data_IF_374701554496
#
_entry.id   IF_374701554496
#
_cell.length_a   1.000
_cell.length_b   1.000
_cell.length_c   1.000
_cell.angle_alpha   90.00
_cell.angle_beta   90.00
_cell.angle_gamma   90.00
#
_symmetry.space_group_name_H-M   'P 1'
#
loop_
_entity.id
_entity.type
_entity.pdbx_description
1 polymer ?
#
# COMPACT_ATOMS: atom_id res chain seq x y z
N UNK A 1 16.11 22.26 2.98
CA UNK A 1 16.60 22.64 4.00
C UNK A 1 16.82 20.89 4.69
N UNK A 2 16.01 20.22 4.83
CA UNK A 2 16.13 19.15 5.35
C UNK A 2 17.61 18.39 4.74
N UNK A 3 17.36 17.68 3.43
CA UNK A 3 18.87 17.54 2.82
C UNK A 3 19.69 18.24 2.29
N UNK A 4 19.86 18.96 2.57
CA UNK A 4 21.05 20.49 2.68
C UNK A 4 21.93 19.99 4.29
N UNK A 5 20.79 20.13 5.15
CA UNK A 5 21.38 19.77 6.87
C UNK A 5 21.85 17.95 6.74
N UNK A 6 21.43 16.90 6.41
CA UNK A 6 21.82 15.81 6.09
C UNK A 6 23.37 16.21 5.50
N UNK A 7 23.43 16.77 4.13
CA UNK A 7 24.53 17.18 3.66
C UNK A 7 25.57 17.59 4.84
N UNK A 8 25.29 18.70 5.13
CA UNK A 8 26.38 19.62 6.61
C UNK A 8 26.37 18.17 7.50
N UNK A 9 25.68 16.96 8.00
CA UNK A 9 26.09 16.23 8.87
C UNK A 9 26.70 15.23 8.26
N UNK A 10 27.29 15.61 6.66
CA UNK A 10 28.61 13.99 6.33
C UNK A 10 27.17 13.09 5.81
N UNK A 11 25.85 12.91 5.96
CA UNK A 11 25.25 12.16 5.62
C UNK A 11 25.14 12.03 3.67
N UNK A 12 24.63 10.72 3.14
CA UNK A 12 24.92 10.48 1.76
C UNK A 12 23.84 11.24 0.82
N UNK A 13 23.78 11.69 0.14
CA UNK A 13 22.42 12.33 -0.71
C UNK A 13 22.34 11.65 -1.87
N UNK A 14 21.25 10.96 -2.22
CA UNK A 14 20.66 10.26 -3.65
C UNK A 14 20.08 11.01 -4.37
N UNK A 15 21.14 11.41 -5.43
CA UNK A 15 20.69 12.30 -6.42
C UNK A 15 19.72 11.64 -7.51
N UNK A 16 20.02 10.29 -7.47
CA UNK A 16 19.18 9.66 -9.04
C UNK A 16 17.79 8.88 -8.31
N UNK A 17 17.94 8.42 -6.91
CA UNK A 17 16.35 8.37 -6.22
C UNK A 17 16.70 7.22 -5.60
N UNK A 18 15.86 6.99 -4.58
CA UNK A 18 15.75 5.49 -3.98
C UNK A 18 15.23 4.03 -4.82
N UNK A 19 14.73 4.57 -5.97
CA UNK A 19 14.36 3.19 -6.57
C UNK A 19 15.26 2.41 -7.62
N UNK A 20 16.52 2.89 -7.56
CA UNK A 20 17.72 1.86 -8.19
C UNK A 20 19.18 2.66 -7.22
N UNK A 21 18.74 1.37 -6.13
CA UNK A 21 19.68 1.74 -4.99
C UNK A 21 21.00 0.95 -5.35
N UNK A 22 21.39 0.59 -6.26
CA UNK A 22 22.73 0.30 -7.13
C UNK A 22 23.42 -1.11 -5.54
N UNK A 23 24.73 -0.78 -5.59
CA UNK A 23 25.63 -2.05 -4.69
C UNK A 23 25.12 -1.50 -3.30
N UNK A 24 25.42 0.30 -3.03
CA UNK A 24 25.35 0.74 -2.01
C UNK A 24 24.06 0.39 -1.28
N UNK A 25 23.07 -0.05 -1.87
CA UNK A 25 22.14 -0.66 -0.98
C UNK A 25 21.18 0.78 -1.33
N UNK A 26 19.73 1.11 -0.44
CA UNK A 26 18.96 2.10 -0.56
C UNK A 26 19.07 2.84 1.10
N UNK A 27 19.96 3.15 0.82
CA UNK A 27 20.19 4.26 2.33
C UNK A 27 20.76 5.90 1.60
N UNK A 28 20.39 6.74 2.83
CA UNK A 28 21.12 8.23 2.61
C UNK A 28 19.50 9.46 2.16
N UNK A 29 19.80 10.45 2.31
CA UNK A 29 19.24 11.55 2.15
C UNK A 29 18.40 12.20 1.22
N UNK A 30 17.42 12.27 0.52
CA UNK A 30 17.17 12.50 -0.70
C UNK A 30 15.58 13.04 -1.44
N UNK A 31 15.01 13.62 -2.02
CA UNK A 31 13.53 13.99 -2.17
C UNK A 31 12.96 12.27 -3.02
N UNK A 32 11.64 12.48 -2.94
CA UNK A 32 10.99 11.37 -3.47
C UNK A 32 10.45 11.50 -4.38
N UNK A 33 10.44 10.75 -5.26
CA UNK A 33 9.32 10.50 -6.42
C UNK A 33 7.91 10.00 -6.27
N UNK A 34 7.64 10.72 -7.05
CA UNK A 34 5.96 10.42 -6.97
C UNK A 34 5.40 10.20 -8.51
N UNK A 35 4.02 9.70 -8.48
CA UNK A 35 3.44 9.39 -9.66
C UNK A 35 2.44 10.46 -9.83
N UNK A 36 3.10 11.74 -9.58
CA UNK A 36 2.45 13.19 -10.47
C UNK A 36 3.31 13.54 -11.79
N UNK A 37 2.55 14.15 -12.50
CA UNK A 37 2.88 14.54 -13.72
C UNK A 37 2.00 16.01 -14.17
N UNK A 38 3.01 17.12 -14.23
CA UNK A 38 2.58 18.65 -14.26
C UNK A 38 1.09 18.51 -13.20
N UNK A 39 2.13 18.19 -12.15
CA UNK A 39 0.66 18.35 -10.68
C UNK A 39 -0.02 17.59 -10.91
N UNK A 40 -0.43 16.85 -11.67
CA UNK A 40 -1.97 15.83 -11.91
C UNK A 40 -1.28 14.29 -11.18
N UNK A 41 -2.12 13.99 -10.26
CA UNK A 41 -1.79 12.74 -9.59
C UNK A 41 -1.91 11.68 -11.04
N UNK A 42 -0.82 10.60 -11.38
CA UNK A 42 -1.23 9.50 -12.33
C UNK A 42 -1.59 8.41 -11.88
N UNK A 43 -3.27 8.25 -12.20
CA UNK A 43 -3.43 6.75 -11.20
C UNK A 43 -3.35 5.59 -11.81
N UNK A 44 -3.17 4.63 -11.10
CA UNK A 44 -3.59 2.81 -12.00
C UNK A 44 -4.21 3.23 -13.29
N UNK A 45 -5.20 3.70 -12.39
CA UNK A 45 -6.77 3.43 -13.40
C UNK A 45 -6.71 4.62 -14.75
N UNK A 46 -6.14 5.91 -14.39
CA UNK A 46 -5.48 6.77 -15.93
C UNK A 46 -4.77 5.79 -16.83
N UNK A 47 -3.87 5.10 -16.04
CA UNK A 47 -2.46 5.06 -17.43
C UNK A 47 -2.34 3.32 -17.46
N UNK A 48 -3.94 2.51 -17.43
CA UNK A 48 -3.96 1.52 -17.92
C UNK A 48 -5.12 1.16 -18.50
N UNK A 49 -6.30 1.96 -18.08
CA UNK A 49 -7.60 1.91 -18.65
C UNK A 49 -7.56 2.73 -19.78
N UNK A 50 -6.94 4.07 -19.45
CA UNK A 50 -7.01 4.93 -20.55
C UNK A 50 -8.60 5.90 -20.92
N UNK A 51 -8.41 6.94 -21.68
CA UNK A 51 -9.59 7.50 -21.97
C UNK A 51 -10.41 6.60 -23.11
N UNK A 52 -9.97 5.85 -23.77
CA UNK A 52 -10.62 5.16 -24.73
C UNK A 52 -11.76 3.76 -24.41
N UNK A 53 -12.35 3.72 -24.44
CA UNK A 53 -13.68 2.25 -23.96
C UNK A 53 -13.05 1.25 -25.37
N UNK A 54 -12.65 0.21 -24.32
CA UNK A 54 -12.12 -0.84 -25.57
C UNK A 54 -13.78 -1.61 -25.68
N UNK A 55 -14.25 -2.03 -26.29
CA UNK A 55 -15.41 -3.26 -26.65
C UNK A 55 -15.17 -4.59 -25.68
N UNK A 56 -14.32 -4.56 -25.67
CA UNK A 56 -13.99 -6.10 -24.99
C UNK A 56 -13.62 -5.85 -23.24
N UNK A 57 -13.68 -4.69 -22.74
CA UNK A 57 -13.69 -4.55 -21.09
C UNK A 57 -14.93 -3.84 -20.45
N UNK A 58 -15.94 -4.23 -19.93
CA UNK A 58 -16.54 -3.30 -19.01
C UNK A 58 -16.21 -3.45 -17.94
N UNK A 59 -16.25 -2.12 -17.24
CA UNK A 59 -16.56 -1.20 -16.20
C UNK A 59 -17.42 -1.06 -15.28
N UNK A 60 -18.18 -1.89 -14.51
CA UNK A 60 -19.34 -1.27 -13.43
C UNK A 60 -18.77 -0.73 -12.32
N UNK A 61 -18.63 0.68 -12.15
CA UNK A 61 -18.65 1.22 -10.69
C UNK A 61 -20.01 1.01 -9.85
N UNK A 62 -19.43 1.57 -8.77
CA UNK A 62 -20.76 1.28 -7.48
C UNK A 62 -21.14 -0.10 -7.40
N UNK A 63 -20.23 -0.80 -7.53
CA UNK A 63 -20.71 -2.56 -7.44
C UNK A 63 -19.87 -2.74 -6.12
N UNK A 64 -20.03 -3.33 -4.90
CA UNK A 64 -19.80 -4.28 -4.26
C UNK A 64 -19.50 -5.66 -4.00
N UNK A 65 -18.76 -6.03 -4.46
CA UNK A 65 -18.20 -7.59 -4.57
C UNK A 65 -18.58 -8.43 -3.46
N UNK A 66 -19.52 -9.27 -3.57
CA UNK A 66 -19.32 -9.99 -1.67
C UNK A 66 -18.64 -11.71 -1.67
N UNK A 67 -19.17 -12.35 -2.82
CA UNK A 67 -17.92 -13.28 -2.52
C UNK A 67 -18.15 -13.76 -4.31
N UNK A 68 -17.02 -14.77 -4.13
CA UNK A 68 -16.76 -15.76 -5.24
C UNK A 68 -18.07 -16.72 -5.21
N UNK A 69 -18.66 -17.49 -6.34
CA UNK A 69 -19.37 -18.46 -6.69
C UNK A 69 -18.18 -19.69 -6.84
N UNK A 70 -18.76 -20.98 -6.60
CA UNK A 70 -18.27 -22.32 -6.68
C UNK A 70 -19.05 -23.29 -7.60
N UNK A 71 -18.45 -24.22 -8.15
CA UNK A 71 -19.20 -25.09 -8.24
C UNK A 71 -17.98 -26.54 -7.83
N UNK A 72 -18.71 -27.35 -7.59
CA UNK A 72 -18.09 -28.83 -7.34
C UNK A 72 -17.99 -29.93 -8.48
N UNK A 73 -17.19 -30.42 -9.38
CA UNK A 73 -17.24 -31.03 -10.09
C UNK A 73 -15.73 -32.34 -9.94
N UNK A 74 -16.10 -33.85 -9.60
CA UNK A 74 -15.21 -34.42 -9.16
C UNK A 74 -14.71 -34.34 -8.63
N UNK A 75 -15.06 -34.01 -7.65
CA UNK A 75 -14.64 -33.43 -6.79
C UNK A 75 -13.39 -32.31 -5.75
N UNK A 76 -13.25 -31.29 -7.15
CA UNK A 76 -12.50 -30.44 -7.53
C UNK A 76 -14.06 -29.16 -7.52
N UNK A 77 -13.14 -28.24 -6.40
CA UNK A 77 -13.66 -26.93 -6.54
C UNK A 77 -13.18 -26.35 -7.60
N UNK A 78 -14.16 -25.72 -8.45
CA UNK A 78 -14.14 -24.57 -9.56
C UNK A 78 -14.76 -23.16 -9.75
N UNK A 79 -14.21 -22.01 -9.79
CA UNK A 79 -14.99 -20.91 -9.83
C UNK A 79 -16.09 -20.71 -10.51
N UNK A 80 -16.99 -20.17 -10.62
CA UNK A 80 -18.00 -19.95 -11.46
C UNK A 80 -19.03 -18.53 -11.63
N UNK A 81 -18.21 -17.43 -10.80
CA UNK A 81 -18.64 -16.63 -10.91
C UNK A 81 -18.55 -15.49 -9.98
N UNK A 82 -19.18 -14.52 -9.69
CA UNK A 82 -18.94 -14.08 -8.58
C UNK A 82 -20.64 -13.26 -8.27
N UNK A 83 -20.86 -12.58 -7.10
CA UNK A 83 -22.22 -12.05 -6.68
C UNK A 83 -21.16 -10.66 -6.00
N UNK A 84 -21.98 -9.77 -6.30
CA UNK A 84 -21.91 -8.56 -5.85
C UNK A 84 -23.41 -7.42 -5.89
N UNK A 85 -23.22 -6.30 -5.16
CA UNK A 85 -24.00 -4.97 -4.94
C UNK A 85 -23.92 -3.94 -6.13
N UNK A 86 -24.97 -3.87 -6.64
CA UNK A 86 -24.84 -2.64 -7.58
C UNK A 86 -26.76 -2.15 -7.35
N UNK A 87 -26.71 -0.79 -6.80
CA UNK A 87 -28.24 0.25 -6.86
C UNK A 87 -28.70 -0.51 -5.87
N UNK A 88 -28.52 -1.05 -4.59
CA UNK A 88 -29.11 -1.79 -3.25
C UNK A 88 -29.05 -3.15 -4.00
N UNK A 89 -29.60 -3.70 -4.94
CA UNK A 89 -29.58 -5.21 -5.32
C UNK A 89 -28.72 -6.19 -5.99
N UNK A 90 -28.79 -7.06 -5.34
CA UNK A 90 -28.14 -8.79 -5.53
C UNK A 90 -28.06 -8.79 -7.00
N UNK A 91 -26.65 -9.03 -7.58
CA UNK A 91 -26.63 -9.31 -9.16
C UNK A 91 -25.24 -10.35 -9.14
N UNK A 92 -25.47 -11.55 -9.99
CA UNK A 92 -24.64 -12.47 -10.25
C UNK A 92 -24.21 -12.48 -11.19
N UNK A 93 -22.99 -12.52 -11.58
CA UNK A 93 -22.18 -12.64 -12.56
C UNK A 93 -21.64 -13.85 -13.32
N UNK A 94 -21.87 -14.73 -14.25
CA UNK A 94 -21.31 -15.97 -14.23
C UNK A 94 -20.41 -15.86 -15.12
N UNK A 95 -19.28 -16.85 -15.06
CA UNK A 95 -18.08 -16.85 -16.21
C UNK A 95 -18.87 -17.89 -17.42
N UNK A 96 -18.91 -17.66 -18.33
CA UNK A 96 -19.41 -17.85 -19.92
C UNK A 96 -19.23 -19.39 -20.21
N UNK A 97 -19.65 -20.46 -20.23
CA UNK A 97 -19.36 -22.03 -20.60
C UNK A 97 -18.71 -21.88 -22.10
N UNK A 98 -18.01 -22.95 -22.21
CA UNK A 98 -17.31 -23.00 -23.82
C UNK A 98 -15.98 -22.69 -23.25
N UNK A 99 -14.83 -23.31 -24.51
CA UNK A 99 -13.88 -22.64 -24.82
C UNK A 99 -13.44 -21.55 -25.47
N UNK A 100 -12.79 -20.49 -24.88
CA UNK A 100 -12.46 -19.95 -25.63
C UNK A 100 -12.12 -19.51 -27.15
N UNK A 101 -12.88 -18.85 -27.92
CA UNK A 101 -12.77 -18.69 -29.47
C UNK A 101 -11.31 -18.39 -29.78
N UNK A 102 -10.48 -17.99 -28.96
CA UNK A 102 -9.19 -17.50 -29.39
C UNK A 102 -8.01 -18.99 -29.72
N UNK A 103 -7.35 -18.46 -30.32
CA UNK A 103 -6.04 -19.12 -30.28
C UNK A 103 -5.24 -18.88 -28.88
N UNK A 104 -5.51 -20.13 -28.10
CA UNK A 104 -5.03 -19.93 -26.52
C UNK A 104 -3.53 -19.78 -26.79
N UNK A 105 -3.31 -18.53 -25.89
CA UNK A 105 -1.62 -18.19 -26.17
C UNK A 105 -0.88 -19.29 -25.33
N UNK A 106 -1.68 -20.41 -24.75
CA UNK A 106 -1.33 -21.57 -24.82
C UNK A 106 0.15 -22.35 -24.99
N UNK A 107 1.01 -21.46 -23.95
CA UNK A 107 2.27 -22.41 -23.17
C UNK A 107 1.93 -23.34 -21.96
N UNK A 108 2.20 -24.01 -22.37
CA UNK A 108 2.13 -25.11 -21.04
C UNK A 108 1.91 -25.25 -19.20
N UNK A 109 2.28 -23.52 -19.47
CA UNK A 109 1.37 -22.85 -17.88
C UNK A 109 0.18 -22.21 -18.00
N UNK A 110 -0.43 -22.21 -19.12
CA UNK A 110 -1.61 -21.44 -18.76
C UNK A 110 -2.87 -22.44 -18.70
N UNK A 111 -3.06 -23.99 -18.64
CA UNK A 111 -4.08 -25.06 -18.48
C UNK A 111 -5.15 -24.38 -17.24
N UNK A 112 -4.78 -23.73 -16.81
CA UNK A 112 -5.65 -23.30 -15.27
C UNK A 112 -6.30 -22.08 -15.07
N UNK A 113 -5.98 -21.17 -16.25
CA UNK A 113 -7.08 -19.19 -15.81
C UNK A 113 -7.36 -18.40 -17.27
N UNK A 114 -7.81 -19.68 -18.56
CA UNK A 114 -8.16 -19.05 -19.78
C UNK A 114 -9.45 -18.45 -19.30
N UNK A 115 -10.30 -18.86 -18.27
CA UNK A 115 -11.24 -18.02 -17.81
C UNK A 115 -11.09 -18.42 -16.32
N UNK A 116 -11.69 -17.13 -15.29
CA UNK A 116 -11.78 -17.32 -14.22
C UNK A 116 -11.85 -15.67 -13.78
N UNK A 117 -11.55 -15.41 -12.09
CA UNK A 117 -11.80 -14.59 -11.44
C UNK A 117 -10.97 -14.09 -10.84
N UNK A 118 -10.85 -12.76 -10.62
CA UNK A 118 -9.40 -12.33 -10.32
C UNK A 118 -9.43 -11.49 -9.39
N UNK A 119 -9.12 -11.68 -7.76
CA UNK A 119 -9.24 -10.79 -6.86
C UNK A 119 -8.23 -9.80 -6.72
N UNK A 120 -8.89 -8.06 -6.87
CA UNK A 120 -7.97 -7.44 -6.58
C UNK A 120 -8.40 -6.13 -5.63
N UNK A 121 -9.10 -6.86 -4.47
CA UNK A 121 -9.82 -6.08 -3.31
C UNK A 121 -8.74 -5.46 -2.46
N UNK A 122 -7.73 -5.81 -2.46
CA UNK A 122 -6.54 -5.37 -1.24
C UNK A 122 -6.45 -6.30 0.04
N UNK A 123 -5.66 -6.20 0.51
CA UNK A 123 -5.25 -6.81 1.96
C UNK A 123 -5.88 -6.90 2.66
N UNK A 124 -6.82 -5.80 2.77
CA UNK A 124 -8.14 -6.13 3.76
C UNK A 124 -9.67 -6.46 3.69
N UNK A 125 -9.97 -6.51 2.23
CA UNK A 125 -11.41 -6.55 1.82
C UNK A 125 -11.26 -8.05 1.28
N UNK A 126 -10.12 -8.10 -0.12
CA UNK A 126 -10.13 -10.01 -0.12
C UNK A 126 -9.76 -10.75 0.78
N UNK A 127 -9.18 -11.09 2.29
CA UNK A 127 -9.86 -11.96 3.13
C UNK A 127 -11.81 -11.89 3.87
N UNK A 128 -11.86 -11.00 3.74
CA UNK A 128 -13.53 -10.60 3.64
C UNK A 128 -14.34 -11.70 2.32
N UNK A 129 -14.03 -11.21 1.56
CA UNK A 129 -14.79 -11.54 0.18
C UNK A 129 -14.26 -12.92 0.08
N UNK A 130 -13.03 -13.57 0.45
CA UNK A 130 -12.47 -15.05 0.56
C UNK A 130 -13.47 -15.72 1.88
N UNK A 131 -13.26 -14.83 3.21
CA UNK A 131 -14.18 -16.26 4.17
C UNK A 131 -16.17 -16.21 3.42
N UNK A 132 -16.47 -14.99 2.96
CA UNK A 132 -17.80 -15.30 2.31
C UNK A 132 -18.10 -15.93 1.53
N UNK A 133 -16.67 -16.56 0.86
CA UNK A 133 -16.91 -17.96 -0.28
C UNK A 133 -16.70 -19.06 -0.05
N UNK A 134 -16.33 -19.03 1.40
CA UNK A 134 -16.01 -20.23 2.22
C UNK A 134 -14.83 -20.67 1.98
N UNK A 135 -13.50 -19.72 1.40
CA UNK A 135 -12.06 -19.93 1.49
C UNK A 135 -11.63 -19.48 2.80
N UNK A 136 -11.47 -19.79 3.72
CA UNK A 136 -10.80 -19.36 5.06
C UNK A 136 -10.64 -21.21 6.00
N UNK A 137 -10.46 -20.84 7.52
CA UNK A 137 -10.24 -21.47 8.29
C UNK A 137 -11.46 -22.43 8.37
N UNK A 138 -12.31 -22.27 8.51
CA UNK A 138 -13.42 -23.02 8.81
C UNK A 138 -14.25 -22.97 7.68
N UNK A 139 -13.98 -23.07 6.51
CA UNK A 139 -14.54 -22.87 4.89
C UNK A 139 -14.88 -24.04 4.53
N UNK A 140 -16.09 -24.12 3.50
CA UNK A 140 -16.55 -25.46 3.46
C UNK A 140 -15.87 -25.83 1.76
N UNK A 141 -15.27 -24.24 1.20
CA UNK A 141 -14.74 -24.87 -0.16
C UNK A 141 -13.69 -25.19 -0.10
N UNK A 142 -12.34 -24.27 0.72
CA UNK A 142 -11.73 -24.87 1.09
C UNK A 142 -10.84 -24.21 2.45
N UNK A 143 -9.89 -25.37 3.33
CA UNK A 143 -9.67 -24.97 4.00
C UNK A 143 -8.42 -23.98 4.51
N UNK A 144 -8.39 -22.46 4.37
CA UNK A 144 -7.11 -21.95 4.06
C UNK A 144 -6.80 -21.47 5.47
N UNK A 145 -6.36 -21.40 6.17
CA UNK A 145 -5.51 -20.82 7.59
C UNK A 145 -4.72 -19.67 7.20
N UNK A 146 -4.61 -19.22 6.38
CA UNK A 146 -3.57 -18.26 5.84
C UNK A 146 -4.61 -16.89 5.52
N UNK A 147 -5.59 -17.18 5.48
CA UNK A 147 -6.64 -15.83 4.81
C UNK A 147 -6.85 -15.19 6.04
N UNK A 148 -6.50 -13.81 6.01
CA UNK A 148 -6.31 -12.77 7.16
C UNK A 148 -5.09 -12.80 7.91
N UNK A 149 -4.59 -13.74 7.92
CA UNK A 149 -3.24 -13.52 8.96
C UNK A 149 -2.01 -12.92 7.76
N UNK A 150 -1.29 -12.85 8.72
CA UNK A 150 0.21 -11.82 8.48
C UNK A 150 -0.32 -10.75 8.03
N UNK A 151 -1.22 -10.18 8.22
CA UNK A 151 -1.94 -8.81 7.59
C UNK A 151 0.14 -7.63 8.33
N UNK A 152 0.39 -6.84 7.48
CA UNK A 152 1.80 -6.08 8.04
C UNK A 152 1.55 -4.61 6.98
N UNK A 153 1.65 -4.06 7.93
CA UNK A 153 2.24 -2.33 7.48
C UNK A 153 3.86 -1.83 7.59
N UNK A 154 4.00 -0.67 7.93
CA UNK A 154 5.17 0.32 8.28
C UNK A 154 4.89 0.85 9.35
N UNK A 155 4.80 0.41 10.87
CA UNK A 155 4.34 1.18 11.69
C UNK A 155 5.50 2.07 11.71
N UNK A 156 4.52 3.81 12.08
CA UNK A 156 5.08 5.11 12.14
C UNK A 156 4.68 5.63 13.54
N UNK A 157 6.01 6.41 13.51
CA UNK A 157 5.83 7.42 14.91
C UNK A 157 6.65 8.65 13.82
N UNK A 158 5.79 10.29 14.66
CA UNK A 158 6.01 11.33 13.92
C UNK A 158 6.85 12.10 15.26
N UNK A 159 7.81 13.02 14.57
CA UNK A 159 8.39 13.89 15.37
C UNK A 159 7.71 15.28 14.86
N UNK A 160 7.19 16.25 16.09
CA UNK A 160 6.41 17.57 15.37
C UNK A 160 7.36 18.50 16.38
N UNK A 161 7.69 19.64 14.91
CA UNK A 161 8.77 20.27 15.34
C UNK A 161 8.16 21.71 15.23
N UNK A 162 7.71 22.73 16.10
CA UNK A 162 7.67 24.67 15.73
C UNK A 162 8.22 24.98 15.10
N UNK A 163 7.65 25.99 13.56
CA UNK A 163 8.67 26.82 12.87
C UNK A 163 8.70 28.22 13.31
N UNK A 164 10.02 28.42 14.39
CA UNK A 164 10.04 29.77 14.07
C UNK A 164 10.37 31.19 13.81
N UNK A 165 10.35 30.49 12.31
CA UNK A 165 11.06 31.78 11.57
C UNK A 165 9.16 32.29 10.71
N UNK A 166 8.28 31.89 11.06
CA UNK A 166 7.33 31.67 10.69
C UNK A 166 6.55 32.38 11.82
N UNK A 167 6.21 33.61 12.05
CA UNK A 167 5.58 34.71 13.04
C UNK A 167 3.80 34.37 12.40
N UNK A 168 3.88 34.13 11.30
CA UNK A 168 2.18 34.73 11.91
C UNK A 168 1.43 33.34 11.51
N UNK A 169 -0.10 32.81 12.06
CA UNK A 169 -0.97 31.66 11.96
C UNK A 169 -0.83 31.60 10.37
N UNK A 170 -0.81 30.09 9.99
CA UNK A 170 -0.34 30.04 8.88
C UNK A 170 -1.48 29.97 7.95
N UNK A 171 -0.97 30.82 6.81
CA UNK A 171 -1.88 31.32 5.85
C UNK A 171 -1.94 30.40 4.86
N UNK A 172 -1.65 29.21 5.29
CA UNK A 172 -1.44 27.60 4.42
C UNK A 172 -2.55 26.84 4.75
N UNK A 173 -3.62 27.14 4.79
CA UNK A 173 -4.92 25.95 5.20
C UNK A 173 -5.03 25.22 3.96
N UNK A 174 -5.27 24.24 4.04
CA UNK A 174 -6.45 23.71 2.55
C UNK A 174 -7.41 24.29 2.48
N UNK A 175 -8.35 25.12 3.27
CA UNK A 175 -9.24 25.98 2.84
C UNK A 175 -8.68 27.36 2.03
N UNK A 176 -7.71 27.92 2.82
CA UNK A 176 -6.90 28.90 1.82
C UNK A 176 -6.72 28.98 0.62
N UNK A 177 -5.87 27.65 0.96
CA UNK A 177 -5.45 27.42 -0.77
C UNK A 177 -6.46 26.80 -1.80
N UNK A 178 -7.43 26.11 -1.56
CA UNK A 178 -9.09 25.87 -2.26
C UNK A 178 -9.28 27.21 -2.60
N UNK A 179 -9.85 28.09 -0.95
CA UNK A 179 -9.88 29.22 -1.99
C UNK A 179 -9.27 30.06 -3.55
N UNK A 180 -8.01 30.26 -3.00
CA UNK A 180 -7.30 30.76 -4.00
C UNK A 180 -6.92 30.16 -5.20
N UNK A 181 -7.22 28.49 -5.13
CA UNK A 181 -6.82 28.01 -6.37
C UNK A 181 -8.68 28.39 -7.00
N UNK A 182 -9.67 28.30 -6.37
CA UNK A 182 -11.55 28.49 -6.65
C UNK A 182 -11.12 29.99 -7.12
N UNK A 183 -10.33 30.97 -6.48
CA UNK A 183 -10.56 32.52 -7.01
C UNK A 183 -10.09 32.69 -8.61
N UNK A 184 -8.52 31.83 -8.31
CA UNK A 184 -7.94 31.85 -9.67
C UNK A 184 -8.82 31.06 -11.15
N UNK A 185 -9.63 30.43 -10.49
CA UNK A 185 -10.40 29.11 -12.03
C UNK A 185 -11.51 30.25 -12.10
N UNK A 186 -12.33 31.19 -10.93
CA UNK A 186 -13.33 31.81 -11.25
C UNK A 186 -13.93 32.57 -12.55
N UNK A 187 -12.58 33.02 -13.43
CA UNK A 187 -12.62 33.67 -14.86
C UNK A 187 -12.12 32.54 -15.89
N UNK A 188 -12.21 31.29 -15.93
CA UNK A 188 -11.46 30.45 -17.03
C UNK A 188 -12.02 29.27 -16.78
N UNK A 189 -12.44 28.51 -18.15
CA UNK A 189 -13.43 27.69 -17.93
C UNK A 189 -12.66 26.38 -17.53
N UNK A 190 -11.48 26.11 -17.68
CA UNK A 190 -10.50 24.87 -16.85
C UNK A 190 -8.92 25.51 -16.66
N UNK A 191 -8.64 24.56 -15.28
CA UNK A 191 -7.63 24.72 -14.97
C UNK A 191 -6.34 24.15 -15.65
N UNK A 192 -5.02 25.51 -15.23
CA UNK A 192 -3.76 24.97 -16.38
C UNK A 192 -2.97 24.51 -15.32
N UNK A 193 -2.19 23.08 -15.39
CA UNK A 193 -1.38 22.68 -14.88
C UNK A 193 -0.08 23.64 -13.40
N UNK A 194 0.05 24.87 -14.00
CA UNK A 194 0.96 25.58 -13.21
C UNK A 194 -0.41 26.39 -12.40
N UNK A 195 -1.50 26.33 -12.56
CA UNK A 195 -3.20 27.14 -11.60
C UNK A 195 -2.60 26.07 -10.28
N UNK A 196 -1.94 24.87 -10.31
CA UNK A 196 -2.67 24.26 -9.38
C UNK A 196 -1.42 24.33 -8.11
N UNK A 197 -0.36 25.29 -8.65
CA UNK A 197 0.50 25.41 -7.29
C UNK A 197 1.00 24.25 -6.35
N UNK A 198 1.14 24.61 -4.76
CA UNK A 198 1.26 23.54 -4.07
C UNK A 198 0.21 22.21 -4.26
N UNK A 199 -1.63 22.74 -4.63
CA UNK A 199 -2.11 21.43 -4.69
C UNK A 199 -1.55 20.37 -5.55
N UNK A 200 -0.99 20.76 -6.55
CA UNK A 200 -0.49 19.87 -7.52
C UNK A 200 1.31 18.96 -7.18
N UNK A 201 0.98 18.89 -5.88
CA UNK A 201 2.31 18.25 -4.89
C UNK A 201 1.58 17.18 -4.02
N UNK A 202 2.48 15.79 -3.23
CA UNK A 202 1.66 15.02 -3.08
C UNK A 202 2.00 16.37 -0.98
N UNK A 203 2.27 17.14 -1.05
CA UNK A 203 2.43 17.98 0.37
C UNK A 203 3.65 17.22 1.43
N UNK A 204 4.52 16.45 0.74
CA UNK A 204 5.69 15.91 1.05
C UNK A 204 6.93 15.81 0.00
N UNK A 205 8.02 16.00 0.67
CA UNK A 205 8.99 16.23 -0.63
C UNK A 205 10.48 15.60 -0.12
N UNK A 206 10.69 15.50 0.72
CA UNK A 206 12.26 14.86 1.06
C UNK A 206 11.92 13.98 2.42
N UNK A 207 13.12 13.06 2.44
CA UNK A 207 13.36 11.71 3.16
C UNK A 207 14.30 11.69 3.48
N UNK A 208 14.66 9.81 4.02
CA UNK A 208 15.79 9.25 3.73
C UNK A 208 15.52 7.90 4.20
N UNK A 209 16.53 6.75 4.22
CA UNK A 209 16.73 5.49 4.18
C UNK A 209 17.82 5.38 4.87
N UNK A 210 17.25 4.87 6.21
CA UNK A 210 18.88 4.68 7.46
C UNK A 210 19.03 3.01 7.76
N UNK A 211 19.60 2.94 8.02
CA UNK A 211 20.01 1.55 8.72
C UNK A 211 20.55 1.63 9.94
N UNK A 212 19.54 1.01 11.19
CA UNK A 212 19.94 1.08 12.54
C UNK A 212 21.49 0.11 12.82
N UNK A 213 21.67 0.56 14.18
CA UNK A 213 22.82 -0.43 14.69
C UNK A 213 21.78 -2.32 15.04
N UNK A 214 20.55 -1.75 14.57
CA UNK A 214 20.00 -2.98 15.28
C UNK A 214 19.21 -4.08 14.19
N UNK A 215 19.54 -3.59 12.91
CA UNK A 215 19.32 -4.01 11.50
C UNK A 215 19.81 -5.36 11.57
N UNK A 216 20.08 -6.34 10.59
CA UNK A 216 20.89 -7.31 10.08
C UNK A 216 21.85 -6.98 9.42
N UNK A 217 22.96 -7.94 9.46
CA UNK A 217 24.53 -7.54 8.27
C UNK A 217 23.72 -7.26 6.67
N UNK A 218 22.76 -8.66 6.24
CA UNK A 218 22.59 -8.48 5.46
C UNK A 218 20.85 -8.15 4.93
N UNK A 219 20.50 -6.72 5.37
CA UNK A 219 19.30 -6.31 5.52
C UNK A 219 19.70 -5.00 5.18
N UNK A 220 18.74 -4.70 3.76
CA UNK A 220 18.71 -3.02 3.42
C UNK A 220 18.29 -1.92 4.40
N UNK A 221 18.19 -0.73 4.04
CA UNK A 221 17.52 0.25 5.22
C UNK A 221 16.49 -0.75 5.82
N UNK A 222 16.24 -0.23 7.73
CA UNK A 222 14.94 -0.17 8.18
C UNK A 222 14.07 1.02 8.80
N UNK A 223 15.05 1.65 8.46
CA UNK A 223 13.92 3.21 8.45
C UNK A 223 13.72 3.77 7.23
N UNK A 224 12.45 4.33 7.16
CA UNK A 224 12.15 4.74 6.21
C UNK A 224 12.02 6.85 6.75
N UNK A 225 12.48 7.73 6.61
CA UNK A 225 12.22 9.41 7.18
C UNK A 225 11.25 10.01 6.23
N UNK A 226 10.05 10.51 6.63
CA UNK A 226 9.56 11.42 5.59
C UNK A 226 9.64 12.57 6.08
N UNK A 227 9.47 13.98 5.68
CA UNK A 227 9.86 14.87 5.72
C UNK A 227 8.63 15.74 5.23
N UNK A 228 7.42 16.44 6.24
CA UNK A 228 5.99 17.09 6.14
C UNK A 228 6.37 18.44 6.21
N UNK A 229 7.03 19.11 5.52
CA UNK A 229 7.54 20.65 5.74
C UNK A 229 6.32 21.77 6.40
N UNK A 230 5.30 21.11 6.42
CA UNK A 230 4.42 21.63 7.11
C UNK A 230 2.98 20.99 7.64
N UNK A 231 2.54 20.84 8.71
CA UNK A 231 1.12 20.16 9.20
C UNK A 231 0.15 20.93 8.56
N UNK A 232 -0.36 20.60 7.67
CA UNK A 232 -2.00 21.43 7.19
C UNK A 232 -2.77 19.94 7.84
N UNK A 233 -3.73 20.45 8.55
CA UNK A 233 -4.94 19.37 8.80
C UNK A 233 -5.62 18.65 8.13
N UNK A 234 -6.50 17.26 8.26
CA UNK A 234 -5.91 16.57 9.49
C UNK A 234 -4.93 15.96 8.48
N UNK A 235 -3.31 16.03 9.06
CA UNK A 235 -3.03 14.56 8.54
C UNK A 235 -2.70 13.50 9.44
N UNK A 236 -1.77 13.04 9.48
CA UNK A 236 -1.45 11.41 10.60
C UNK A 236 -2.19 11.71 12.45
N UNK A 237 -1.62 13.44 12.53
CA UNK A 237 -2.27 13.78 13.76
C UNK A 237 -3.52 14.03 14.30
N UNK A 238 -4.60 13.66 13.06
CA UNK A 238 -5.96 13.59 13.72
C UNK A 238 -6.49 12.17 13.90
N UNK A 239 -5.67 11.20 13.98
CA UNK A 239 -5.57 9.62 14.67
C UNK A 239 -5.18 10.27 16.13
N UNK A 240 -4.22 11.43 16.26
CA UNK A 240 -3.42 11.87 17.60
C UNK A 240 -4.69 12.53 18.20
N UNK A 241 -5.78 12.53 18.46
CA UNK A 241 -6.83 13.51 19.15
C UNK A 241 -7.03 15.33 19.07
N UNK A 242 -5.89 15.47 18.17
CA UNK A 242 -6.00 17.49 18.35
C UNK A 242 -6.49 17.65 17.51
N UNK A 243 -7.32 18.44 18.01
CA UNK A 243 -7.95 19.33 16.92
C UNK A 243 -6.94 20.31 17.23
N UNK A 244 -6.00 20.85 16.01
CA UNK A 244 -5.58 21.45 16.18
C UNK A 244 -6.49 23.35 16.17
N UNK A 245 -5.89 23.93 17.36
CA UNK A 245 -6.94 25.45 17.01
C UNK A 245 -5.75 25.84 16.51
N UNK A 246 -6.46 27.14 15.65
CA UNK A 246 -6.18 28.31 14.68
C UNK A 246 -5.19 29.10 15.33
N UNK A 247 -5.02 28.99 16.65
CA UNK A 247 -3.80 29.62 17.49
C UNK A 247 -2.46 28.75 17.27
N UNK A 248 -2.19 27.94 17.03
CA UNK A 248 -1.05 27.48 17.16
C UNK A 248 0.26 27.70 16.25
N UNK A 249 1.65 27.88 16.51
CA UNK A 249 2.29 28.23 15.32
C UNK A 249 2.71 26.99 14.75
N UNK A 250 2.61 27.58 13.08
CA UNK A 250 2.86 26.59 12.20
C UNK A 250 4.08 25.49 12.78
N UNK A 251 3.70 24.48 12.15
CA UNK A 251 4.52 22.94 12.88
C UNK A 251 5.22 22.31 11.43
N UNK A 252 6.27 21.81 11.16
CA UNK A 252 6.64 20.48 10.54
C UNK A 252 6.49 19.20 11.34
N UNK A 253 6.32 18.15 10.25
CA UNK A 253 6.17 16.94 10.91
C UNK A 253 7.30 16.28 10.42
N UNK A 254 8.29 15.37 10.88
CA UNK A 254 8.99 14.32 10.57
C UNK A 254 8.58 12.50 10.56
N UNK A 255 8.33 12.19 9.84
CA UNK A 255 8.09 10.56 10.59
C UNK A 255 9.20 9.86 10.15
N UNK A 256 9.08 8.53 10.87
CA UNK A 256 9.82 7.49 11.54
C UNK A 256 9.23 6.21 11.29
N UNK A 257 9.35 5.96 10.06
CA UNK A 257 8.53 4.26 9.22
C UNK A 257 9.53 3.29 9.49
N UNK A 258 8.94 2.50 10.30
CA UNK A 258 9.71 1.21 10.46
C UNK A 258 9.37 0.16 9.18
N UNK A 259 10.35 -0.02 8.62
CA UNK A 259 10.64 -1.27 7.28
C UNK A 259 10.53 -2.52 7.05
N UNK A 260 10.47 -3.20 8.61
CA UNK A 260 10.82 -4.56 8.44
C UNK A 260 10.26 -4.64 10.22
N UNK A 261 8.97 -4.55 10.26
CA UNK A 261 8.49 -4.74 11.16
C UNK A 261 8.52 -6.07 11.65
N UNK A 262 8.75 -6.62 13.09
CA UNK A 262 8.22 -8.25 13.81
C UNK A 262 6.73 -8.10 14.02
N UNK A 263 6.10 -7.25 14.05
CA UNK A 263 4.89 -6.68 13.97
C UNK A 263 3.94 -7.35 13.28
N UNK A 264 2.73 -8.37 13.85
CA UNK A 264 2.07 -9.01 12.74
C UNK A 264 0.75 -8.39 13.13
N UNK A 265 -0.21 -8.41 12.30
CA UNK A 265 -1.72 -8.23 12.87
C UNK A 265 -2.60 -8.81 11.66
N UNK A 266 -3.35 -9.06 12.16
CA UNK A 266 -4.53 -10.15 11.12
C UNK A 266 -6.11 -9.65 10.69
N UNK A 267 -6.48 -9.55 9.97
CA UNK A 267 -7.81 -8.87 9.01
C UNK A 267 -8.53 -9.93 9.93
N UNK A 268 -9.90 -9.93 10.37
CA UNK A 268 -10.88 -10.66 11.03
C UNK A 268 -12.42 -10.32 9.98
N UNK A 269 -12.68 -11.35 9.37
CA UNK A 269 -13.97 -11.23 8.23
C UNK A 269 -14.93 -11.39 9.15
N UNK A 270 -15.45 -9.99 9.17
CA UNK A 270 -17.20 -9.83 9.82
C UNK A 270 -17.79 -11.16 9.73
N UNK A 271 -19.16 -11.43 9.86
CA UNK A 271 -20.52 -12.28 9.80
C UNK A 271 -20.71 -12.22 8.07
N UNK A 272 -21.32 -13.08 7.52
CA UNK A 272 -21.84 -13.12 6.19
C UNK A 272 -23.20 -13.80 6.46
N UNK A 273 -24.46 -13.14 6.07
CA UNK A 273 -25.98 -13.42 5.78
C UNK A 273 -25.81 -13.06 3.79
N UNK A 274 -25.65 -14.83 3.72
CA UNK A 274 -25.97 -14.53 1.57
C UNK A 274 -27.15 -14.00 1.56
N UNK A 275 -29.02 -14.20 2.58
CA UNK A 275 -30.01 -13.70 1.93
C UNK A 275 -30.06 -12.59 1.92
N UNK A 276 -29.58 -11.42 2.58
CA UNK A 276 -29.67 -10.02 2.59
C UNK A 276 -28.73 -9.60 1.92
N UNK A 277 -29.61 -8.13 1.32
CA UNK A 277 -28.98 -7.51 -0.12
C UNK A 277 -28.44 -6.14 0.40
N UNK A 278 -28.78 -5.98 2.34
CA UNK A 278 -28.38 -4.34 3.01
C UNK A 278 -27.02 -4.19 3.15
N UNK A 279 -26.54 -3.25 2.90
CA UNK A 279 -25.06 -3.14 3.44
C UNK A 279 -24.98 -3.06 5.03
N UNK A 280 -25.28 -2.94 5.69
CA UNK A 280 -26.03 -3.39 6.96
C UNK A 280 -25.68 -4.40 7.97
N UNK A 281 -25.85 -5.37 6.93
CA UNK A 281 -25.44 -7.20 6.98
C UNK A 281 -24.34 -7.54 6.31
N UNK A 282 -23.29 -6.39 6.30
CA UNK A 282 -22.19 -6.76 5.40
C UNK A 282 -21.08 -6.14 6.43
N UNK A 283 -21.04 -6.16 7.80
CA UNK A 283 -20.47 -5.36 8.83
C UNK A 283 -18.58 -5.64 7.72
N UNK A 284 -17.68 -4.47 7.94
CA UNK A 284 -16.61 -4.45 7.48
C UNK A 284 -15.66 -5.66 8.46
N UNK A 285 -14.30 -5.85 7.50
CA UNK A 285 -13.49 -7.12 8.40
C UNK A 285 -13.49 -5.84 9.76
N UNK A 286 -12.49 -6.08 10.65
CA UNK A 286 -12.25 -5.98 11.53
C UNK A 286 -10.19 -5.85 11.47
N UNK A 287 -9.66 -5.08 11.78
CA UNK A 287 -7.96 -5.46 12.00
C UNK A 287 -7.66 -5.49 13.55
N UNK A 288 -7.13 -6.53 13.90
CA UNK A 288 -6.35 -6.99 14.95
C UNK A 288 -5.20 -7.10 15.14
N UNK A 289 -4.84 -6.68 16.28
CA UNK A 289 -2.87 -7.11 16.58
C UNK A 289 -2.93 -8.22 16.88
N UNK A 290 -2.09 -9.18 16.47
CA UNK A 290 -1.66 -10.66 16.22
C UNK A 290 -0.41 -10.66 17.13
N UNK A 291 0.75 -10.01 16.82
CA UNK A 291 2.10 -9.82 17.38
C UNK A 291 2.47 -8.29 17.19
N UNK A 292 2.35 -7.93 19.23
CA UNK A 292 2.79 -6.67 18.90
C UNK A 292 4.34 -6.17 18.57
N UNK A 293 4.38 -5.13 18.41
CA UNK A 293 5.77 -4.49 18.09
C UNK A 293 6.93 -5.41 19.23
N UNK A 294 7.92 -5.81 18.83
CA UNK A 294 9.22 -6.58 19.68
C UNK A 294 9.81 -5.05 20.09
N UNK A 295 10.30 -6.01 20.96
CA UNK A 295 11.69 -5.07 21.64
C UNK A 295 12.35 -4.88 20.45
N UNK A 296 13.03 -4.81 19.63
CA UNK A 296 13.71 -5.25 18.25
C UNK A 296 12.75 -3.69 17.43
N UNK A 297 11.44 -4.01 17.19
CA UNK A 297 11.31 -2.97 16.62
C UNK A 297 11.33 -1.32 17.22
N UNK A 298 10.98 -1.30 19.07
CA UNK A 298 11.07 -0.30 19.59
C UNK A 298 12.60 0.51 19.20
N UNK A 299 13.29 -0.61 19.87
CA UNK A 299 14.53 -0.24 19.56
C UNK A 299 14.89 0.59 18.11
N UNK A 300 14.65 0.07 17.04
CA UNK A 300 14.88 0.77 16.02
C UNK A 300 13.71 1.84 15.32
N UNK A 301 12.63 1.86 16.19
CA UNK A 301 11.87 3.30 15.83
C UNK A 301 12.33 4.25 17.24
N UNK A 302 13.30 3.96 18.29
CA UNK A 302 13.89 4.72 19.35
C UNK A 302 14.98 4.97 18.46
N UNK A 303 15.82 4.65 17.32
CA UNK A 303 16.76 5.27 17.11
C UNK A 303 16.32 6.12 15.88
N UNK A 304 16.15 5.31 15.00
CA UNK A 304 15.04 6.73 14.46
C UNK A 304 14.77 8.20 14.81
N UNK A 305 14.18 7.93 15.63
CA UNK A 305 13.75 9.62 16.41
C UNK A 305 15.06 9.97 16.92
N UNK A 306 16.24 9.56 17.72
CA UNK A 306 17.12 9.91 18.24
C UNK A 306 18.20 10.40 16.70
N UNK A 307 18.48 9.56 15.81
CA UNK A 307 19.10 9.76 14.41
C UNK A 307 18.10 11.37 14.21
N UNK A 308 17.05 11.21 13.66
CA UNK A 308 16.13 12.37 13.27
C UNK A 308 16.43 13.70 13.87
N UNK A 309 16.21 13.55 15.05
CA UNK A 309 16.58 14.87 15.99
C UNK A 309 18.13 15.62 15.80
N UNK A 310 18.94 14.63 15.65
CA UNK A 310 20.43 15.07 15.25
C UNK A 310 20.69 15.63 14.07
N UNK A 311 20.25 15.43 13.13
CA UNK A 311 19.67 15.61 11.48
C UNK A 311 19.69 16.71 11.57
N UNK A 312 17.95 17.48 12.88
CA UNK A 312 17.49 18.54 12.93
C UNK A 312 17.99 19.39 13.52
N UNK A 313 19.23 19.28 14.15
CA UNK A 313 20.37 20.16 14.94
C UNK A 313 21.55 20.97 14.30
N UNK A 314 21.59 20.21 12.53
CA UNK A 314 22.23 20.60 11.54
C UNK A 314 21.59 21.91 10.81
N UNK A 315 22.20 23.04 10.57
CA UNK A 315 21.87 24.25 9.83
C UNK A 315 21.77 23.65 7.76
N UNK A 316 20.84 23.99 7.78
CA UNK A 316 19.81 25.37 7.26
C UNK A 316 18.50 25.03 8.39
N UNK A 317 18.42 23.54 8.38
CA UNK A 317 16.97 23.48 8.91
C UNK A 317 16.95 23.83 10.33
N UNK A 318 17.76 23.55 11.33
CA UNK A 318 18.29 24.27 12.07
C UNK A 318 18.05 25.54 12.96
N UNK A 319 17.98 26.80 11.81
CA UNK A 319 17.71 28.19 11.89
C UNK A 319 16.39 28.47 11.72
N UNK A 320 15.63 27.48 11.41
CA UNK A 320 13.91 27.38 11.11
C UNK A 320 12.97 26.71 11.83
N UNK A 321 13.28 25.73 12.53
CA UNK A 321 12.63 24.67 13.55
C UNK A 321 13.00 25.41 15.12
N UNK A 322 11.96 25.69 15.86
CA UNK A 322 11.97 25.63 17.10
C UNK A 322 12.33 24.46 18.09
N UNK A 323 11.37 24.32 19.14
CA UNK A 323 11.12 23.41 20.47
C UNK A 323 10.45 22.01 19.09
N UNK A 324 10.68 21.00 19.89
CA UNK A 324 10.04 19.78 19.45
C UNK A 324 9.19 19.57 20.28
N UNK A 325 7.97 19.80 19.39
CA UNK A 325 6.23 19.79 20.60
C UNK A 325 6.08 18.36 20.89
N UNK A 326 6.58 17.20 20.07
CA UNK A 326 6.17 15.67 20.26
C UNK A 326 7.27 14.86 19.54
N UNK A 327 7.50 13.50 19.70
CA UNK A 327 7.56 13.02 21.15
C UNK A 327 8.11 14.00 22.50
N UNK A 328 8.88 15.25 22.25
CA UNK A 328 9.66 15.55 23.62
C UNK A 328 9.93 14.78 24.95
N UNK A 329 10.52 13.39 24.59
CA UNK A 329 10.87 12.36 25.67
C UNK A 329 12.31 11.49 25.30
N UNK A 330 12.59 11.12 26.49
CA UNK A 330 13.83 10.43 26.15
C UNK A 330 13.84 8.97 26.64
N UNK A 331 14.91 8.26 26.09
CA UNK A 331 15.55 7.12 27.39
C UNK A 331 13.99 6.24 27.38
N UNK A 332 13.61 5.51 28.89
CA UNK A 332 12.52 4.97 28.88
C UNK A 332 10.71 5.22 28.60
N UNK A 333 11.01 6.66 28.95
CA UNK A 333 9.97 7.16 28.45
C UNK A 333 9.03 6.70 27.18
N UNK A 334 10.67 7.62 25.98
CA UNK A 334 10.44 7.20 24.99
C UNK A 334 10.03 6.25 24.11
N UNK A 335 10.59 5.11 24.66
CA UNK A 335 10.06 3.76 24.42
C UNK A 335 8.74 3.07 24.89
N UNK A 336 8.56 3.81 26.00
CA UNK A 336 6.51 3.36 26.44
C UNK A 336 5.62 4.45 25.42
N UNK A 337 6.22 5.47 25.11
CA UNK A 337 5.53 6.40 23.96
C UNK A 337 5.39 6.08 22.90
N UNK A 338 6.69 5.44 22.03
CA UNK A 338 6.68 4.62 20.86
C UNK A 338 5.48 3.52 20.72
N UNK A 339 5.90 2.57 21.97
CA UNK A 339 4.01 1.58 21.83
C UNK A 339 3.15 1.93 22.33
N UNK A 340 2.66 3.40 22.62
CA UNK A 340 1.31 4.00 22.90
C UNK A 340 0.72 4.56 21.57
N UNK A 341 1.69 4.86 20.67
CA UNK A 341 1.77 6.19 19.72
C UNK A 341 2.00 6.08 18.15
N UNK A 342 2.44 4.69 18.11
CA UNK A 342 2.39 4.19 16.26
C UNK A 342 1.35 4.09 15.98
N UNK A 343 1.53 3.88 14.43
CA UNK A 343 0.60 4.27 13.93
C UNK A 343 0.40 3.31 12.52
N UNK A 344 -0.68 2.90 11.94
CA UNK A 344 -0.12 2.47 10.90
C UNK A 344 -0.10 3.36 9.56
N UNK A 345 1.09 3.26 8.69
CA UNK A 345 1.26 3.74 7.49
C UNK A 345 0.84 3.82 6.16
N UNK A 346 -0.55 2.78 6.14
CA UNK A 346 -1.84 2.16 5.32
C UNK A 346 -0.78 1.73 4.27
N UNK A 347 0.43 1.16 4.51
CA UNK A 347 1.07 0.08 3.33
C UNK A 347 0.28 -1.44 3.89
N UNK A 348 -0.53 -1.94 3.77
CA UNK A 348 -1.54 -2.70 4.71
C UNK A 348 -0.81 -4.30 3.36
N UNK A 349 0.20 -5.06 3.86
CA UNK A 349 0.04 -6.05 2.86
C UNK A 349 -0.20 -7.68 3.63
N UNK A 350 0.15 -8.95 2.87
CA UNK A 350 0.54 -9.93 3.64
C UNK A 350 -0.27 -10.99 3.93
N UNK A 351 -1.78 -10.44 4.15
CA UNK A 351 -3.56 -10.88 4.47
C UNK A 351 -3.62 -12.34 3.82
N UNK A 352 -2.79 -12.48 2.57
CA UNK A 352 -3.71 -13.86 1.49
C UNK A 352 -1.97 -14.20 1.13
N UNK A 353 -1.33 -14.42 1.64
CA UNK A 353 0.43 -14.34 1.51
C UNK A 353 0.34 -15.41 0.97
N UNK A 354 1.49 -15.24 -0.31
CA UNK A 354 1.76 -15.78 -1.54
C UNK A 354 3.18 -17.25 -0.61
N UNK A 355 2.96 -18.68 -0.93
CA UNK A 355 3.63 -19.75 -0.26
C UNK A 355 4.78 -19.86 -1.55
N UNK A 356 6.34 -20.81 -0.79
CA UNK A 356 6.59 -21.18 -1.67
C UNK A 356 6.74 -22.65 -1.30
N UNK A 357 7.10 -23.69 -2.22
CA UNK A 357 6.31 -25.07 -2.21
C UNK A 357 8.09 -25.44 -1.36
N UNK A 358 8.07 -26.72 -0.78
CA UNK A 358 8.87 -27.24 -0.04
C UNK A 358 9.69 -28.03 -0.91
N UNK A 359 10.49 -29.14 -0.80
CA UNK A 359 11.37 -29.90 -2.17
C UNK A 359 9.98 -30.58 -2.10
N UNK A 360 9.30 -31.27 -1.78
CA UNK A 360 8.30 -32.02 -1.74
C UNK A 360 6.56 -31.34 -2.36
N UNK A 361 6.76 -30.25 -2.67
CA UNK A 361 5.67 -30.12 -3.22
C UNK A 361 4.92 -28.89 -2.48
N UNK A 362 4.92 -29.29 -1.35
CA UNK A 362 3.79 -28.75 0.16
C UNK A 362 4.43 -27.04 0.59
N UNK A 363 3.10 -26.91 0.57
CA UNK A 363 3.67 -24.84 0.61
C UNK A 363 3.09 -25.16 2.13
N UNK A 364 3.81 -23.81 2.91
CA UNK A 364 3.43 -23.52 4.59
C UNK A 364 2.00 -23.58 4.77
N UNK A 365 1.73 -23.67 6.25
CA UNK A 365 0.44 -24.02 6.56
C UNK A 365 -0.44 -22.38 6.16
N UNK A 366 0.11 -21.19 6.25
CA UNK A 366 -0.27 -20.14 6.13
C UNK A 366 -0.21 -19.23 4.60
N UNK A 367 0.42 -20.47 3.89
CA UNK A 367 -0.19 -20.01 2.42
C UNK A 367 -1.47 -19.88 1.96
N UNK A 368 -1.65 -18.89 0.83
CA UNK A 368 -3.23 -18.89 0.48
C UNK A 368 -3.04 -18.99 -1.12
N UNK A 369 -1.70 -18.24 -1.56
CA UNK A 369 -1.28 -18.33 -3.20
C UNK A 369 -0.66 -19.25 -3.13
N UNK A 370 -0.40 -19.67 -4.67
CA UNK A 370 1.03 -20.18 -5.10
C UNK A 370 1.70 -19.27 -5.81
N UNK A 371 2.82 -19.03 -6.14
CA UNK A 371 3.99 -18.50 -7.39
C UNK A 371 3.46 -17.46 -8.41
N UNK A 372 2.14 -18.15 -8.79
CA UNK A 372 1.76 -17.80 -9.95
C UNK A 372 0.33 -17.18 -9.46
N UNK A 373 0.64 -17.00 -8.20
CA UNK A 373 -1.01 -16.20 -7.55
C UNK A 373 -2.45 -16.80 -7.55
N UNK A 374 -2.18 -18.02 -8.10
CA UNK A 374 -3.36 -19.30 -7.98
C UNK A 374 -4.15 -19.40 -6.61
N UNK A 375 -5.20 -19.31 -6.00
CA UNK A 375 -5.43 -19.52 -4.88
C UNK A 375 -5.35 -21.42 -4.73
N UNK A 376 -4.98 -21.14 -3.47
CA UNK A 376 -4.89 -23.02 -3.07
C UNK A 376 -6.08 -23.68 -3.18
N UNK A 377 -6.34 -25.03 -3.62
CA UNK A 377 -6.99 -25.98 -3.12
C UNK A 377 -8.45 -25.21 -4.30
N UNK A 378 -8.40 -24.14 -5.67
CA UNK A 378 -9.60 -24.56 -6.05
C UNK A 378 -9.17 -24.38 -7.42
N UNK A 379 -9.47 -24.44 -8.82
CA UNK A 379 -9.58 -24.05 -9.75
C UNK A 379 -10.16 -22.17 -10.27
N UNK A 380 -9.39 -21.67 -10.98
CA UNK A 380 -9.64 -20.63 -11.63
C UNK A 380 -9.68 -19.31 -10.73
N UNK A 381 -9.70 -18.94 -9.65
CA UNK A 381 -9.12 -18.23 -8.76
C UNK A 381 -7.84 -17.60 -8.50
N UNK A 382 -7.56 -16.53 -9.14
CA UNK A 382 -6.29 -16.22 -8.60
C UNK A 382 -6.54 -14.82 -7.45
N UNK A 383 -5.34 -13.74 -6.95
CA UNK A 383 -5.56 -12.90 -6.38
C UNK A 383 -4.27 -12.01 -6.61
N UNK A 384 -4.65 -10.66 -7.34
CA UNK A 384 -3.13 -9.86 -7.17
C UNK A 384 -3.46 -8.27 -6.70
N UNK A 385 -3.38 -8.92 -5.75
CA UNK A 385 -3.43 -7.32 -4.83
C UNK A 385 -1.94 -7.25 -3.84
N UNK A 386 -2.14 -6.59 -3.32
CA UNK A 386 -0.97 -5.79 -1.92
C UNK A 386 -1.23 -7.37 -1.21
N UNK A 387 -2.33 -8.10 -0.76
CA UNK A 387 -2.20 -9.33 0.14
C UNK A 387 -1.36 -10.97 -0.13
N UNK A 388 -1.02 -10.55 -1.32
CA UNK A 388 -0.39 -12.11 -1.77
C UNK A 388 1.23 -11.79 -1.26
N UNK A 389 1.57 -10.41 -0.53
CA UNK A 389 3.14 -10.57 -0.05
C UNK A 389 3.70 -10.94 1.00
N UNK A 390 4.79 -11.72 0.91
CA UNK A 390 4.80 -12.61 2.20
C UNK A 390 4.93 -11.83 3.41
N UNK A 391 6.03 -11.06 3.34
CA UNK A 391 6.70 -9.55 3.79
C UNK A 391 6.28 -8.13 2.97
N UNK A 392 6.30 -7.30 3.79
CA UNK A 392 6.34 -5.78 3.32
C UNK A 392 7.24 -5.22 2.19
N UNK A 393 7.68 -4.74 1.67
CA UNK A 393 8.51 -4.52 0.94
C UNK A 393 9.47 -3.20 1.48
N UNK A 394 9.86 -3.15 1.14
CA UNK A 394 11.10 -2.02 1.96
C UNK A 394 10.50 -1.05 1.50
N UNK A 395 9.36 -0.29 1.63
CA UNK A 395 9.35 1.20 1.13
C UNK A 395 7.96 1.21 0.95
N UNK A 396 7.59 2.59 0.27
CA UNK A 396 6.27 2.30 -0.37
C UNK A 396 5.51 1.30 -1.37
N UNK A 397 4.55 0.69 -0.89
CA UNK A 397 3.74 -0.59 -1.74
C UNK A 397 3.45 -0.72 -2.79
N UNK A 398 3.17 1.06 -3.57
CA UNK A 398 2.09 0.87 -4.57
C UNK A 398 3.05 0.44 -5.72
N UNK A 399 4.35 0.94 -6.07
CA UNK A 399 5.14 0.57 -7.03
C UNK A 399 5.05 -1.16 -7.26
N UNK A 400 5.20 -1.80 -6.28
CA UNK A 400 5.49 -3.43 -5.78
C UNK A 400 3.73 -4.20 -6.52
N UNK A 401 2.84 -3.67 -5.85
CA UNK A 401 1.03 -3.74 -6.40
C UNK A 401 1.35 -3.75 -7.91
N UNK A 402 2.13 -2.64 -8.34
CA UNK A 402 1.63 -2.64 -9.99
C UNK A 402 2.54 -3.59 -10.42
N UNK A 403 3.49 -3.84 -9.92
CA UNK A 403 4.60 -4.98 -10.14
C UNK A 403 3.74 -6.24 -10.42
N UNK A 404 2.84 -6.79 -9.11
CA UNK A 404 1.97 -7.61 -8.96
C UNK A 404 1.19 -7.79 -9.76
N UNK A 405 0.28 -6.82 -10.47
CA UNK A 405 -0.71 -6.64 -11.24
C UNK A 405 -0.02 -7.18 -13.00
N UNK A 406 1.07 -6.37 -12.86
CA UNK A 406 1.48 -6.66 -14.46
C UNK A 406 2.05 -8.13 -14.15
N UNK A 407 2.09 -9.15 -13.53
CA UNK A 407 2.83 -10.56 -13.36
C UNK A 407 1.44 -11.09 -13.38
N UNK A 408 0.45 -10.75 -13.11
CA UNK A 408 -0.72 -11.12 -13.27
C UNK A 408 -1.37 -11.41 -14.95
N UNK A 409 -0.78 -9.96 -15.18
CA UNK A 409 -1.29 -10.45 -16.69
C UNK A 409 -0.53 -11.03 -17.10
N UNK A 410 0.64 -11.37 -17.10
CA UNK A 410 1.42 -11.94 -17.97
C UNK A 410 0.95 -13.46 -17.90
N UNK A 411 0.94 -13.86 -16.47
CA UNK A 411 0.46 -15.41 -16.13
C UNK A 411 -1.15 -15.63 -16.95
N UNK A 412 -1.89 -14.97 -17.20
CA UNK A 412 -3.05 -14.80 -17.80
C UNK A 412 -2.89 -14.88 -19.46
N UNK A 413 -2.13 -13.77 -19.91
CA UNK A 413 -1.79 -13.93 -21.29
C UNK A 413 -0.90 -15.01 -21.95
N UNK A 414 -0.01 -15.45 -20.77
CA UNK A 414 1.29 -16.42 -21.45
C UNK A 414 2.46 -15.84 -22.00
N UNK A 415 3.75 -16.52 -22.06
CA UNK A 415 4.58 -15.98 -23.04
C UNK A 415 4.12 -15.41 -24.54
N UNK A 416 3.74 -14.40 -25.32
CA UNK A 416 3.96 -14.43 -26.50
C UNK A 416 4.73 -15.51 -27.65
N UNK A 417 4.63 -16.73 -28.23
CA UNK A 417 5.42 -17.00 -28.73
C UNK A 417 5.91 -16.13 -29.40
N UNK A 418 7.05 -15.57 -29.80
CA UNK A 418 7.98 -14.86 -31.00
C UNK A 418 7.65 -15.15 -31.91
N UNK A 419 6.51 -14.79 -32.99
CA UNK A 419 6.29 -15.52 -34.48
C UNK A 419 7.20 -15.06 -35.29
N UNK A 420 8.33 -14.00 -35.25
CA UNK A 420 9.31 -13.39 -35.77
C UNK A 420 10.29 -13.95 -35.70
N UNK A 421 10.97 -14.78 -34.80
CA UNK A 421 12.07 -15.38 -35.31
C UNK A 421 12.31 -17.19 -35.99
N UNK A 422 11.11 -17.30 -36.82
CA UNK A 422 11.32 -18.69 -37.35
C UNK A 422 10.70 -18.02 -39.39
N UNK A 423 10.58 -16.76 -39.22
CA UNK A 423 10.70 -16.21 -40.75
C UNK A 423 11.89 -16.03 -41.24
N UNK A 424 13.04 -16.05 -40.24
CA UNK A 424 14.33 -15.53 -40.92
C UNK A 424 15.29 -16.92 -41.25
N UNK A 425 14.72 -18.05 -41.56
CA UNK A 425 15.28 -19.68 -41.76
C UNK A 425 14.18 -20.14 -42.99
N UNK A 426 13.99 -19.78 -43.28
CA UNK A 426 13.65 -20.20 -44.59
C UNK A 426 14.23 -19.34 -46.08
#
# INVERSE_FOLDING_TARGET
MFVESCRAKGLRIDEDGFNDPGEEGRTGCGVYDFNVFNGTRQSVARAVLGEKRRRNLHVVSGSEVRRVLFSKEKGKQSVRGVEFINGGEVHVSLLKSGKGDGEGLGTEDSDDMERGVILTAGAIMTPQIMANSGLWEHGDVAKLKGVGKNLQDHPVVGLIYEIDELNEPSVYTISTQLKEYGDKLKNRESAKNEDFGVLGTPGLSSGGFFKSPYSGEAEDSDIQVTVFPRVTEPHITSFMKNKTNPLEKPKALFTVALLRPDMRSKVVPGPFNSSSASKKDFPLPTIEVDVPLSERDVNILKWGIEHVREILKAPPISTVLGDEYSPNKNGDELRKWIKANHLPNSHWVGSTKMGQPNASGNYDEYAVVDEKLRVLGVKGLMIADAGIMPNVPNGNVHSTVCVVGRRAGEFIVGKKKDKDKDKKKK
#
